data_IF_899940026451
#
_entry.id   IF_899940026451
#
_cell.length_a   1.000
_cell.length_b   1.000
_cell.length_c   1.000
_cell.angle_alpha   90.00
_cell.angle_beta   90.00
_cell.angle_gamma   90.00
#
_symmetry.space_group_name_H-M   'P 1'
#
loop_
_entity.id
_entity.type
_entity.pdbx_description
1 polymer ?
#
# COMPACT_ATOMS: atom_id res chain seq x y z
N UNK A 1 3.37 7.97 13.86
CA UNK A 1 3.68 7.07 12.86
C UNK A 1 4.43 7.61 11.80
N UNK A 2 4.57 8.97 11.37
CA UNK A 2 5.38 9.51 10.77
C UNK A 2 7.14 9.56 10.63
N UNK A 3 7.53 9.21 11.95
CA UNK A 3 8.58 9.33 11.79
C UNK A 3 9.46 8.37 12.79
N UNK A 4 9.53 7.28 12.19
CA UNK A 4 9.88 5.95 13.09
C UNK A 4 11.22 6.15 13.69
N UNK A 5 11.48 5.48 14.84
CA UNK A 5 13.01 5.40 15.40
C UNK A 5 13.60 4.25 14.56
N UNK A 6 14.42 4.55 13.17
CA UNK A 6 14.79 3.58 12.71
C UNK A 6 13.81 2.87 11.62
N UNK A 7 14.39 1.48 11.06
CA UNK A 7 13.50 0.79 10.49
C UNK A 7 12.58 -0.61 10.57
N UNK A 8 13.79 -0.99 12.14
CA UNK A 8 13.00 -2.24 12.82
C UNK A 8 11.77 -1.55 14.04
N UNK A 9 11.76 -0.67 14.31
CA UNK A 9 10.28 -0.19 15.30
C UNK A 9 9.31 -0.22 14.34
N UNK A 10 9.03 -0.36 13.31
CA UNK A 10 7.91 -0.08 12.55
C UNK A 10 7.25 -1.31 12.40
N UNK A 11 6.29 -1.67 12.00
CA UNK A 11 4.96 -2.18 11.31
C UNK A 11 5.42 -2.04 10.08
N UNK A 12 5.35 -3.54 9.14
CA UNK A 12 4.67 -3.54 7.70
C UNK A 12 3.26 -3.84 7.05
N UNK A 13 3.38 -3.52 5.85
CA UNK A 13 1.95 -3.81 5.37
C UNK A 13 1.58 -3.83 3.76
N UNK A 14 1.00 -4.91 4.02
CA UNK A 14 1.10 -5.12 2.29
C UNK A 14 0.08 -3.79 1.58
N UNK A 15 -0.31 -3.12 2.34
CA UNK A 15 -1.62 -2.55 1.79
C UNK A 15 -2.74 -2.55 1.86
N UNK A 16 -2.36 -2.85 -0.11
CA UNK A 16 -3.21 -3.53 -0.80
C UNK A 16 -4.16 -4.91 -0.27
N UNK A 17 -5.42 -4.74 -0.90
CA UNK A 17 -5.86 -6.55 -0.89
C UNK A 17 -5.08 -7.33 -1.95
N UNK A 18 -4.92 -8.65 -1.62
CA UNK A 18 -4.68 -9.79 -2.01
C UNK A 18 -5.63 -11.01 -2.21
N UNK A 19 -5.36 -11.85 -3.42
CA UNK A 19 -5.99 -13.27 -3.23
C UNK A 19 -5.12 -14.30 -3.01
N UNK A 20 -5.51 -15.10 -2.16
CA UNK A 20 -4.75 -16.24 -1.51
C UNK A 20 -5.84 -17.60 -3.05
N UNK A 21 -5.22 -18.00 -3.64
CA UNK A 21 -5.70 -19.41 -4.31
C UNK A 21 -5.40 -20.53 -4.17
N UNK A 22 -6.41 -22.00 -3.43
CA UNK A 22 -5.86 -23.02 -3.38
C UNK A 22 -5.90 -24.22 -5.01
N UNK A 23 -5.44 -25.11 -4.37
CA UNK A 23 -5.39 -26.25 -5.42
C UNK A 23 -6.83 -26.31 -6.26
N UNK A 24 -7.71 -26.47 -5.63
CA UNK A 24 -8.92 -26.30 -6.37
C UNK A 24 -9.36 -24.62 -7.08
N UNK A 25 -8.71 -24.10 -6.90
CA UNK A 25 -8.83 -22.75 -7.95
C UNK A 25 -10.20 -21.68 -6.80
N UNK A 26 -10.28 -21.92 -6.00
CA UNK A 26 -10.92 -21.05 -5.07
C UNK A 26 -9.87 -19.95 -4.27
N UNK A 27 -10.61 -18.81 -4.11
CA UNK A 27 -9.52 -17.68 -3.43
C UNK A 27 -10.31 -17.46 -2.23
N UNK A 28 -9.48 -16.64 -1.43
CA UNK A 28 -10.11 -16.11 -0.61
C UNK A 28 -9.52 -14.38 -0.83
N UNK A 29 -9.62 -13.43 -0.24
CA UNK A 29 -8.97 -12.04 0.30
C UNK A 29 -8.15 -12.17 0.92
N UNK A 30 -7.11 -11.80 0.98
CA UNK A 30 -6.08 -11.56 2.17
C UNK A 30 -5.20 -9.66 2.01
N UNK A 31 -5.15 -9.14 3.32
CA UNK A 31 -4.28 -8.48 3.47
C UNK A 31 -2.79 -9.22 4.38
N UNK A 32 -1.78 -8.46 4.45
CA UNK A 32 -0.94 -8.98 4.99
C UNK A 32 0.08 -7.27 5.58
N UNK A 33 0.01 -8.52 6.79
CA UNK A 33 0.57 -7.46 8.46
C UNK A 33 2.07 -7.54 8.92
N UNK A 34 3.13 -7.27 9.35
CA UNK A 34 4.17 -7.99 9.66
C UNK A 34 4.67 -6.97 10.68
N UNK A 35 4.49 -7.28 11.96
CA UNK A 35 4.23 -6.47 12.96
C UNK A 35 5.38 -6.83 13.86
N UNK A 36 5.83 -5.71 13.61
CA UNK A 36 7.14 -5.44 14.52
C UNK A 36 7.50 -6.05 16.19
N UNK A 37 8.50 -7.14 16.28
CA UNK A 37 7.58 -7.85 17.63
C UNK A 37 8.45 -7.10 19.31
N UNK A 38 8.61 -5.89 18.92
CA UNK A 38 9.53 -5.17 19.98
C UNK A 38 8.62 -3.79 19.55
N UNK A 39 7.61 -4.09 19.12
CA UNK A 39 6.63 -2.76 18.73
C UNK A 39 7.18 -1.47 18.05
N UNK A 40 6.27 -0.50 17.92
CA UNK A 40 6.87 0.84 17.62
C UNK A 40 7.32 1.81 17.97
N UNK A 41 8.09 2.42 17.90
CA UNK A 41 8.80 3.45 18.35
C UNK A 41 8.94 5.03 17.49
N UNK A 42 8.76 6.18 18.10
CA UNK A 42 8.74 7.23 16.80
C UNK A 42 9.18 8.26 17.60
N UNK A 43 9.68 8.96 16.63
CA UNK A 43 10.33 10.30 17.12
C UNK A 43 9.68 11.39 17.02
N UNK A 44 9.51 12.42 17.97
CA UNK A 44 8.39 13.96 18.22
C UNK A 44 9.44 14.62 17.21
N UNK A 45 8.53 15.83 16.48
CA UNK A 45 9.10 16.45 15.60
C UNK A 45 10.52 16.97 15.48
N UNK A 46 10.54 17.27 16.75
CA UNK A 46 12.23 18.22 17.27
C UNK A 46 12.84 17.30 17.27
N UNK A 47 12.93 16.09 17.60
CA UNK A 47 14.04 14.87 17.64
C UNK A 47 13.99 14.54 16.12
N UNK A 48 12.74 14.36 15.87
CA UNK A 48 13.29 13.80 14.19
C UNK A 48 14.13 15.27 13.42
N UNK A 49 13.69 16.29 13.73
CA UNK A 49 14.37 17.48 13.09
C UNK A 49 15.69 17.04 13.58
N UNK A 50 16.30 17.27 14.86
CA UNK A 50 17.48 16.94 15.46
C UNK A 50 18.43 15.48 14.53
N UNK A 51 17.77 14.54 14.84
CA UNK A 51 18.24 13.42 14.34
C UNK A 51 18.50 13.57 12.71
N UNK A 52 17.76 14.03 11.54
CA UNK A 52 18.01 14.62 10.53
C UNK A 52 18.79 15.02 10.30
N UNK A 53 19.27 16.29 10.59
CA UNK A 53 20.53 17.38 11.11
C UNK A 53 22.04 16.85 11.40
N UNK A 54 21.73 16.14 12.41
CA UNK A 54 22.49 14.97 12.80
C UNK A 54 23.38 13.86 12.17
N UNK A 55 22.41 13.11 11.40
CA UNK A 55 22.71 11.93 10.91
C UNK A 55 21.66 11.72 10.32
N UNK A 56 21.79 11.85 8.70
CA UNK A 56 20.62 11.62 7.95
C UNK A 56 20.58 10.42 7.00
N UNK A 57 21.84 9.50 7.38
CA UNK A 57 21.45 7.81 7.13
C UNK A 57 21.08 7.17 9.02
N UNK A 58 20.70 7.59 9.89
CA UNK A 58 20.21 7.28 11.10
C UNK A 58 19.59 5.61 11.17
N UNK A 59 18.85 5.58 10.32
CA UNK A 59 17.72 3.99 10.10
C UNK A 59 18.85 3.37 9.56
N UNK A 60 19.80 3.62 8.05
CA UNK A 60 20.59 2.29 8.03
C UNK A 60 21.82 2.29 8.37
N UNK A 61 22.05 3.25 9.25
CA UNK A 61 23.01 3.06 9.92
C UNK A 61 22.69 2.36 11.68
N UNK A 62 21.26 2.28 12.20
CA UNK A 62 20.76 1.73 12.90
C UNK A 62 20.85 0.12 12.50
N UNK A 63 20.17 0.18 11.43
CA UNK A 63 20.35 -1.55 11.32
C UNK A 63 21.27 -2.46 10.84
N UNK A 64 22.20 -1.48 10.03
CA UNK A 64 23.59 -1.97 9.55
C UNK A 64 24.59 -2.79 11.11
N UNK A 65 24.79 -1.69 12.16
CA UNK A 65 24.87 -1.75 13.45
C UNK A 65 24.87 -3.27 14.07
N UNK A 66 23.17 -2.82 14.26
CA UNK A 66 22.35 -4.12 14.75
C UNK A 66 22.68 -5.60 14.54
N UNK A 67 23.19 -5.84 12.79
CA UNK A 67 23.27 -6.82 12.12
C UNK A 67 24.58 -7.04 12.40
N UNK A 68 25.95 -6.32 12.42
CA UNK A 68 27.32 -6.60 12.96
C UNK A 68 27.31 -6.85 14.62
N UNK A 69 26.17 -6.30 15.27
CA UNK A 69 26.35 -6.60 16.63
C UNK A 69 25.41 -8.19 16.73
N UNK A 70 25.00 -8.80 15.81
CA UNK A 70 24.24 -10.23 15.82
C UNK A 70 23.13 -10.31 15.91
N UNK A 71 22.31 -8.88 16.38
CA UNK A 71 20.85 -8.95 16.81
C UNK A 71 19.94 -8.92 15.51
N UNK A 72 19.27 -10.44 15.48
CA UNK A 72 18.18 -10.16 14.90
C UNK A 72 17.13 -9.39 14.91
N UNK A 73 16.40 -8.83 14.28
CA UNK A 73 15.26 -7.81 13.93
C UNK A 73 14.32 -8.73 13.28
N UNK A 74 12.52 -8.76 14.00
CA UNK A 74 11.92 -9.77 13.78
C UNK A 74 10.52 -9.23 13.74
N UNK A 75 9.73 -9.29 12.63
CA UNK A 75 8.24 -9.26 12.52
C UNK A 75 7.66 -10.57 12.48
N UNK A 76 6.24 -10.27 13.26
CA UNK A 76 5.19 -11.41 13.17
C UNK A 76 4.16 -11.11 11.70
N UNK A 77 4.38 -12.37 10.68
CA UNK A 77 3.58 -12.04 9.90
C UNK A 77 1.99 -12.83 10.01
N UNK A 78 1.06 -11.99 9.94
CA UNK A 78 -0.20 -11.98 10.19
C UNK A 78 -0.57 -12.07 8.66
N UNK A 79 -2.24 -12.06 8.77
CA UNK A 79 -3.55 -12.58 7.38
C UNK A 79 -4.43 -11.81 8.03
N UNK A 80 -5.14 -11.00 7.34
CA UNK A 80 -6.58 -11.05 7.55
C UNK A 80 -7.13 -11.77 6.08
N UNK A 81 -8.04 -12.42 6.72
CA UNK A 81 -9.00 -13.22 5.74
C UNK A 81 -10.38 -13.12 5.45
N UNK A 82 -10.75 -12.57 4.11
CA UNK A 82 -11.82 -12.06 3.58
C UNK A 82 -12.88 -13.02 2.86
N UNK A 83 -14.20 -13.81 2.62
CA UNK A 83 -14.75 -14.35 1.66
C UNK A 83 -14.87 -13.68 0.39
N UNK A 84 -14.61 -14.20 -0.63
CA UNK A 84 -15.09 -13.52 -1.81
C UNK A 84 -17.10 -12.95 -1.77
N UNK A 85 -17.72 -13.78 -1.36
CA UNK A 85 -18.84 -13.14 -1.26
C UNK A 85 -19.27 -12.15 -0.01
N UNK A 86 -18.67 -12.16 0.78
CA UNK A 86 -18.50 -10.65 2.03
C UNK A 86 -17.58 -9.58 1.03
N UNK A 87 -17.19 -9.32 0.15
CA UNK A 87 -16.48 -8.09 -0.37
C UNK A 87 -17.56 -7.44 -1.24
N UNK A 88 -18.92 -6.95 -0.30
CA UNK A 88 -20.02 -6.17 -0.84
C UNK A 88 -19.60 -5.00 0.26
N UNK A 89 -19.51 -3.29 -0.41
CA UNK A 89 -19.22 -2.52 0.26
C UNK A 89 -20.09 -1.99 0.85
N UNK A 90 -21.76 -1.87 0.23
CA UNK A 90 -22.66 -2.04 0.97
C UNK A 90 -23.11 -2.42 2.38
N UNK A 91 -22.93 -3.65 2.46
CA UNK A 91 -22.52 -4.65 3.59
C UNK A 91 -21.42 -3.90 4.90
N UNK A 92 -20.28 -3.68 4.08
CA UNK A 92 -19.08 -3.67 4.82
C UNK A 92 -19.29 -2.52 5.42
N UNK A 93 -20.00 -0.97 4.69
CA UNK A 93 -19.75 -0.12 5.14
C UNK A 93 -18.08 0.72 4.39
N UNK A 94 -17.64 0.25 3.67
CA UNK A 94 -16.11 0.59 3.43
C UNK A 94 -15.48 -0.33 2.41
N UNK A 95 -14.89 0.26 1.12
CA UNK A 95 -14.39 -0.62 -0.28
C UNK A 95 -13.33 -1.48 0.45
N UNK A 96 -13.51 -2.81 0.46
CA UNK A 96 -12.69 -3.40 0.52
C UNK A 96 -11.07 -3.72 -0.08
N UNK A 97 -11.18 -3.66 -1.78
CA UNK A 97 -10.01 -2.74 -2.50
C UNK A 97 -9.71 -1.20 -2.46
N UNK A 98 -10.27 -1.00 -1.50
CA UNK A 98 -9.83 0.83 -1.73
C UNK A 98 -8.71 1.05 -0.35
N UNK A 99 -7.48 1.29 -1.12
CA UNK A 99 -6.63 1.42 0.05
C UNK A 99 -5.91 2.54 0.76
N UNK A 100 -6.89 3.49 0.64
CA UNK A 100 -7.50 4.05 2.01
C UNK A 100 -8.05 3.59 3.11
N UNK A 101 -8.89 2.15 2.82
CA UNK A 101 -9.25 1.92 3.85
C UNK A 101 -8.63 0.47 4.28
N UNK A 102 -8.55 0.08 5.97
CA UNK A 102 -8.34 -0.90 6.44
C UNK A 102 -9.87 -1.97 6.53
N UNK A 103 -9.44 -3.38 6.47
CA UNK A 103 -10.08 -3.90 7.69
C UNK A 103 -10.29 -4.29 8.74
N UNK A 104 -11.32 -3.67 9.29
CA UNK A 104 -11.65 -3.93 11.25
C UNK A 104 -11.43 -4.96 11.83
N UNK A 105 -10.37 -4.90 12.49
CA UNK A 105 -9.73 -6.26 13.34
C UNK A 105 -10.93 -6.87 13.73
N UNK A 106 -12.14 -6.58 14.67
CA UNK A 106 -13.48 -7.67 15.39
C UNK A 106 -13.84 -7.56 14.23
N UNK A 107 -14.02 -7.55 12.89
CA UNK A 107 -14.54 -7.76 11.72
C UNK A 107 -13.86 -8.87 11.33
N UNK A 108 -12.44 -8.85 11.16
CA UNK A 108 -11.61 -9.76 10.09
C UNK A 108 -10.26 -9.91 11.17
N UNK A 109 -10.17 -10.64 12.05
CA UNK A 109 -9.09 -11.25 12.95
C UNK A 109 -7.99 -11.63 12.31
N UNK A 110 -6.66 -11.36 12.96
CA UNK A 110 -5.72 -11.57 12.48
C UNK A 110 -5.42 -12.82 12.73
N UNK A 111 -4.58 -13.54 11.44
CA UNK A 111 -4.18 -14.95 11.95
C UNK A 111 -3.02 -14.79 11.67
N UNK A 112 -1.93 -15.63 12.48
CA UNK A 112 -0.08 -15.61 12.26
C UNK A 112 -0.02 -16.92 11.48
N UNK A 113 0.78 -16.61 10.15
CA UNK A 113 1.44 -17.78 9.50
C UNK A 113 3.16 -17.59 9.33
N UNK A 114 3.64 -16.88 10.22
CA UNK A 114 4.56 -16.62 9.92
C UNK A 114 5.91 -15.95 10.73
N UNK A 115 7.26 -15.44 10.69
CA UNK A 115 7.80 -14.62 11.16
C UNK A 115 9.12 -14.11 9.84
N UNK A 116 8.94 -12.99 9.69
CA UNK A 116 9.97 -12.27 8.99
C UNK A 116 11.25 -12.12 9.64
N UNK A 117 12.69 -12.17 9.19
CA UNK A 117 13.85 -12.13 10.15
C UNK A 117 14.84 -11.73 9.36
N UNK A 118 15.55 -10.42 9.94
CA UNK A 118 16.68 -9.60 9.24
C UNK A 118 17.85 -10.26 10.13
N UNK A 119 18.92 -10.90 9.28
CA UNK A 119 19.72 -11.43 10.18
C UNK A 119 21.23 -11.68 9.35
N UNK A 120 21.64 -10.64 8.40
CA UNK A 120 22.57 -10.31 7.57
C UNK A 120 22.87 -9.11 7.05
N UNK A 121 23.64 -8.66 6.75
CA UNK A 121 23.87 -6.96 6.09
C UNK A 121 24.60 -7.79 4.59
N UNK A 122 23.80 -6.94 3.69
CA UNK A 122 24.73 -6.80 1.87
C UNK A 122 25.85 -6.95 2.17
N UNK A 123 26.38 -7.67 1.37
CA UNK A 123 28.42 -7.51 0.96
C UNK A 123 28.11 -6.60 0.40
N UNK A 124 27.59 -5.80 -0.87
CA UNK A 124 28.09 -4.96 -1.52
C UNK A 124 26.33 -4.19 -1.73
N UNK A 125 26.47 -3.04 -1.03
CA UNK A 125 25.34 -1.82 -0.66
C UNK A 125 24.62 -1.60 -2.34
N UNK A 126 25.49 -1.44 -3.09
CA UNK A 126 25.02 -1.16 -4.58
C UNK A 126 24.29 -2.11 -5.56
N UNK A 127 25.28 -3.26 -4.98
CA UNK A 127 24.85 -4.80 -6.26
C UNK A 127 23.33 -5.14 -5.79
N UNK A 128 23.10 -4.87 -3.70
CA UNK A 128 22.17 -6.23 -2.79
C UNK A 128 21.16 -4.92 -2.76
N UNK A 129 21.44 -3.80 -2.61
CA UNK A 129 19.98 -2.89 -1.96
C UNK A 129 20.09 -1.76 -3.44
N UNK A 130 20.94 -0.88 -4.23
CA UNK A 130 20.27 -0.15 -5.13
C UNK A 130 20.08 -0.56 -5.70
N UNK A 131 20.51 -2.09 -6.47
CA UNK A 131 19.93 -2.66 -7.80
C UNK A 131 18.69 -3.73 -7.79
N UNK A 132 18.03 -3.42 -6.26
CA UNK A 132 17.49 -4.72 -6.03
C UNK A 132 16.04 -3.98 -6.74
N UNK A 133 15.35 -5.10 -7.17
CA UNK A 133 13.68 -4.72 -7.81
C UNK A 133 12.63 -5.21 -7.45
N UNK A 134 12.06 -4.89 -6.93
CA UNK A 134 10.83 -5.06 -6.36
C UNK A 134 9.76 -5.18 -7.33
N UNK A 135 8.68 -5.85 -7.52
CA UNK A 135 7.42 -5.53 -8.17
C UNK A 135 6.10 -6.45 -7.82
N UNK A 136 5.57 -5.57 -7.28
CA UNK A 136 3.99 -6.54 -6.97
C UNK A 136 3.46 -7.20 -8.02
N UNK A 137 3.60 -7.06 -9.41
CA UNK A 137 3.68 -7.85 -10.49
C UNK A 137 4.66 -9.51 -10.22
N UNK A 138 5.59 -9.49 -8.90
CA UNK A 138 6.24 -10.95 -9.64
C UNK A 138 5.61 -11.48 -8.35
N UNK A 139 4.39 -11.62 -8.71
CA UNK A 139 3.78 -12.84 -7.57
C UNK A 139 4.03 -14.41 -8.10
N UNK A 140 3.73 -15.14 -7.48
CA UNK A 140 3.58 -16.71 -7.27
C UNK A 140 2.36 -17.02 -7.07
N UNK A 141 2.45 -18.80 -8.15
CA UNK A 141 0.98 -18.91 -8.07
C UNK A 141 0.61 -19.47 -6.75
N UNK A 142 -0.74 -19.29 -6.23
CA UNK A 142 -1.48 -19.32 -5.00
C UNK A 142 -1.63 -18.32 -4.44
N UNK A 143 -0.89 -17.00 -4.93
CA UNK A 143 -0.80 -15.52 -4.51
C UNK A 143 -1.40 -14.17 -5.61
N UNK A 144 -2.27 -14.21 -5.93
CA UNK A 144 -2.68 -13.11 -7.16
C UNK A 144 -2.96 -11.77 -6.61
N UNK A 145 -3.26 -10.83 -7.53
CA UNK A 145 -3.84 -9.48 -7.97
C UNK A 145 -5.26 -9.31 -7.14
N UNK A 146 -5.96 -8.07 -6.52
CA UNK A 146 -7.12 -7.94 -6.45
C UNK A 146 -7.91 -7.27 -7.14
N UNK A 147 -9.07 -6.30 -7.57
CA UNK A 147 -9.50 -5.66 -8.34
C UNK A 147 -8.99 -3.67 -7.71
N UNK A 148 -7.77 -4.20 -6.61
CA UNK A 148 -7.57 -3.02 -6.44
C UNK A 148 -6.84 -2.14 -7.56
N UNK A 149 -7.34 -0.80 -7.92
CA UNK A 149 -7.04 -0.44 -9.04
C UNK A 149 -5.53 0.24 -8.85
N UNK A 150 -5.06 0.64 -7.34
CA UNK A 150 -3.31 0.79 -7.45
C UNK A 150 -2.79 -0.44 -7.58
N UNK A 151 -2.79 -1.41 -7.16
CA UNK A 151 -2.10 -2.33 -7.03
C UNK A 151 -2.11 -3.18 -8.42
N UNK A 152 -3.25 -2.91 -9.40
CA UNK A 152 -3.06 -3.16 -10.84
C UNK A 152 -2.28 -2.67 -11.42
N UNK A 153 -2.04 -1.00 -11.31
CA UNK A 153 -1.20 -0.13 -12.15
C UNK A 153 0.39 0.06 -11.29
N UNK A 154 0.25 -0.64 -9.87
CA UNK A 154 1.84 -0.90 -9.53
C UNK A 154 2.58 -2.22 -10.16
N UNK A 155 1.53 -3.25 -10.62
CA UNK A 155 1.90 -4.28 -10.91
C UNK A 155 2.76 -4.48 -12.38
N UNK A 156 1.95 -3.42 -12.99
CA UNK A 156 3.00 -2.81 -14.63
C UNK A 156 4.38 -2.00 -14.52
N UNK A 157 3.74 -0.64 -13.40
CA UNK A 157 4.49 0.09 -13.37
C UNK A 157 6.09 0.13 -12.86
N UNK A 158 5.90 -0.88 -11.91
CA UNK A 158 7.47 -1.09 -11.11
C UNK A 158 8.68 -1.67 -12.39
N UNK A 159 7.67 -2.71 -12.82
CA UNK A 159 8.96 -3.34 -14.05
C UNK A 159 9.26 -2.02 -15.43
N UNK A 160 8.25 -1.68 -15.79
CA UNK A 160 8.29 -0.61 -16.89
C UNK A 160 10.03 0.96 -15.94
N UNK A 161 9.33 1.03 -14.94
CA UNK A 161 10.14 1.91 -14.42
C UNK A 161 11.71 1.00 -14.19
N UNK A 162 12.04 0.24 -13.92
CA UNK A 162 13.38 -0.72 -13.96
C UNK A 162 13.96 -1.21 -15.05
N UNK A 163 12.95 -1.22 -15.99
CA UNK A 163 14.08 -1.13 -17.07
C UNK A 163 14.54 -0.19 -17.61
N UNK A 164 14.12 1.16 -17.00
CA UNK A 164 14.72 2.27 -17.63
C UNK A 164 16.15 2.02 -16.33
N UNK A 165 15.72 2.07 -15.52
CA UNK A 165 16.96 2.51 -14.02
C UNK A 165 17.97 1.16 -14.20
N UNK A 166 17.35 -0.21 -14.58
CA UNK A 166 18.99 -1.32 -13.94
C UNK A 166 18.50 -1.88 -15.76
N UNK A 167 18.05 -1.62 -16.57
CA UNK A 167 18.08 -2.35 -17.52
C UNK A 167 17.29 -3.84 -18.17
N UNK A 168 16.94 -3.87 -19.41
CA UNK A 168 16.15 -5.03 -19.85
C UNK A 168 16.43 -6.41 -19.01
N UNK A 169 17.84 -6.48 -18.96
CA UNK A 169 18.34 -7.99 -18.52
C UNK A 169 18.49 -7.67 -16.82
N UNK A 170 17.61 -6.84 -15.95
CA UNK A 170 17.79 -6.76 -14.50
C UNK A 170 17.78 -8.09 -13.86
N UNK A 171 16.96 -9.04 -14.07
CA UNK A 171 16.43 -10.01 -13.43
C UNK A 171 18.24 -11.22 -13.40
N UNK A 172 19.11 -10.76 -13.92
CA UNK A 172 20.41 -11.01 -13.88
C UNK A 172 21.45 -10.56 -13.08
N UNK A 173 20.89 -9.26 -12.45
CA UNK A 173 21.85 -9.28 -11.32
C UNK A 173 21.35 -9.87 -10.09
N UNK A 174 22.41 -10.19 -9.22
CA UNK A 174 22.34 -11.19 -8.47
C UNK A 174 21.32 -11.01 -7.32
N UNK A 175 20.98 -9.90 -6.74
CA UNK A 175 20.23 -10.04 -6.01
C UNK A 175 18.46 -10.09 -6.64
N UNK A 176 18.30 -9.66 -8.18
CA UNK A 176 17.09 -10.45 -8.47
C UNK A 176 16.81 -11.40 -8.82
N UNK A 177 18.12 -12.47 -8.92
CA UNK A 177 17.92 -13.26 -9.40
C UNK A 177 17.01 -14.41 -9.04
N UNK A 178 15.94 -15.19 -10.24
CA UNK A 178 14.86 -16.24 -9.24
C UNK A 178 15.90 -17.38 -8.78
N UNK A 179 16.89 -17.63 -8.36
CA UNK A 179 17.67 -18.68 -8.44
C UNK A 179 16.47 -19.88 -7.72
N UNK A 180 15.50 -19.95 -6.99
CA UNK A 180 15.42 -20.91 -6.52
C UNK A 180 14.16 -21.23 -7.29
N UNK A 181 13.87 -20.39 -8.28
CA UNK A 181 13.18 -21.18 -9.55
C UNK A 181 13.86 -22.71 -9.99
N UNK A 182 12.26 -23.62 -10.57
CA UNK A 182 12.89 -24.79 -11.12
C UNK A 182 13.37 -25.01 -12.30
N UNK A 183 12.65 -23.65 -12.70
CA UNK A 183 12.84 -23.73 -14.52
C UNK A 183 12.72 -22.10 -14.70
N UNK A 184 13.87 -21.53 -15.68
CA UNK A 184 13.25 -19.97 -16.17
C UNK A 184 13.60 -20.30 -17.56
N UNK A 185 11.94 -20.42 -17.59
CA UNK A 185 11.93 -20.77 -19.27
C UNK A 185 11.17 -19.38 -20.25
N UNK A 186 11.69 -18.29 -20.15
CA UNK A 186 11.37 -16.89 -20.84
C UNK A 186 11.43 -17.49 -22.21
N UNK A 187 10.58 -16.49 -22.49
CA UNK A 187 10.80 -16.45 -24.14
C UNK A 187 11.45 -14.86 -24.56
N UNK A 188 12.45 -14.49 -23.97
CA UNK A 188 13.00 -13.09 -23.35
C UNK A 188 14.51 -13.38 -24.05
N UNK A 189 15.08 -13.31 -25.07
CA UNK A 189 16.40 -13.16 -25.42
C UNK A 189 17.18 -11.71 -25.81
N UNK A 190 18.57 -11.78 -25.86
CA UNK A 190 19.02 -10.97 -26.33
C UNK A 190 18.99 -9.23 -25.20
N UNK A 191 19.01 -8.25 -25.90
CA UNK A 191 19.07 -6.73 -24.87
C UNK A 191 20.52 -6.69 -24.28
N UNK A 192 20.65 -5.27 -23.92
CA UNK A 192 21.58 -5.00 -23.46
C UNK A 192 22.50 -5.44 -22.25
N UNK A 193 23.12 -5.87 -21.92
CA UNK A 193 24.02 -6.43 -20.68
C UNK A 193 23.17 -7.51 -20.68
N UNK A 194 23.09 -8.86 -21.85
CA UNK A 194 22.77 -9.93 -21.41
C UNK A 194 24.23 -10.79 -21.62
N UNK A 195 24.38 -11.24 -20.04
CA UNK A 195 25.82 -11.76 -19.40
C UNK A 195 25.40 -13.30 -19.11
N UNK A 196 24.25 -14.12 -19.11
CA UNK A 196 23.97 -15.39 -19.36
C UNK A 196 24.12 -16.20 -20.28
N UNK A 197 23.77 -17.35 -20.54
CA UNK A 197 23.77 -18.18 -21.96
C UNK A 197 22.65 -17.72 -23.06
N UNK A 198 22.01 -16.92 -22.58
CA UNK A 198 21.05 -16.20 -23.54
C UNK A 198 20.06 -17.11 -23.82
N UNK A 199 19.96 -18.31 -23.23
CA UNK A 199 18.91 -19.61 -23.12
C UNK A 199 19.84 -19.98 -23.97
N UNK A 200 20.62 -20.80 -24.78
CA UNK A 200 21.69 -21.06 -25.09
C UNK A 200 20.54 -21.72 -26.72
N UNK A 201 20.51 -23.14 -26.65
CA UNK A 201 19.50 -23.71 -28.20
C UNK A 201 18.41 -23.88 -27.70
N UNK A 202 17.67 -22.92 -26.82
CA UNK A 202 15.86 -22.94 -26.83
C UNK A 202 15.76 -22.53 -27.56
N UNK A 203 14.48 -23.04 -28.20
CA UNK A 203 13.67 -21.94 -29.09
C UNK A 203 13.22 -20.83 -29.18
N UNK A 204 13.35 -19.66 -29.72
CA UNK A 204 13.07 -18.47 -29.38
C UNK A 204 11.26 -17.96 -30.05
N UNK A 205 10.45 -19.34 -30.32
CA UNK A 205 9.13 -19.20 -30.21
C UNK A 205 8.49 -20.14 -29.83
N UNK A 206 6.80 -19.72 -29.74
CA UNK A 206 5.97 -20.63 -28.84
C UNK A 206 4.20 -20.06 -29.44
N UNK A 207 3.96 -21.44 -29.86
CA UNK A 207 3.79 -23.09 -29.90
C UNK A 207 5.33 -23.48 -30.86
N UNK A 208 6.21 -24.56 -30.42
CA UNK A 208 7.17 -25.08 -31.02
C UNK A 208 6.99 -26.86 -30.95
N UNK A 209 7.51 -27.18 -31.58
CA UNK A 209 7.54 -28.95 -32.06
C UNK A 209 8.70 -29.79 -30.81
N UNK A 210 9.09 -29.19 -30.19
CA UNK A 210 10.77 -29.44 -29.35
C UNK A 210 10.63 -29.20 -28.17
N UNK A 211 9.28 -28.75 -27.68
CA UNK A 211 9.12 -28.49 -26.08
C UNK A 211 8.10 -27.19 -25.88
N UNK A 212 6.99 -28.21 -24.47
CA UNK A 212 5.95 -27.62 -24.17
C UNK A 212 6.06 -26.40 -23.17
N UNK A 213 5.97 -25.34 -23.57
CA UNK A 213 6.32 -24.25 -22.44
C UNK A 213 5.36 -23.69 -21.85
N UNK A 214 3.51 -24.28 -21.77
CA UNK A 214 2.26 -23.98 -21.93
C UNK A 214 2.52 -24.63 -19.90
N UNK A 215 1.72 -24.07 -18.98
CA UNK A 215 1.82 -23.88 -18.20
C UNK A 215 1.03 -23.79 -17.22
N UNK A 216 -0.65 -24.37 -17.88
CA UNK A 216 -1.89 -24.59 -17.34
C UNK A 216 -2.52 -25.00 -15.74
N UNK A 217 -1.42 -25.25 -15.11
CA UNK A 217 -1.43 -25.94 -14.07
C UNK A 217 -1.19 -24.32 -13.07
N UNK A 218 -0.90 -23.26 -13.57
CA UNK A 218 -0.32 -22.14 -13.19
C UNK A 218 -1.71 -20.45 -13.45
N UNK A 219 -2.21 -21.24 -14.76
CA UNK A 219 -3.51 -20.19 -14.72
C UNK A 219 -3.86 -19.61 -13.53
N UNK A 220 -4.09 -18.38 -13.30
CA UNK A 220 -4.97 -17.60 -12.77
C UNK A 220 -6.72 -17.73 -12.30
N UNK A 221 -6.78 -17.72 -11.17
CA UNK A 221 -8.18 -17.71 -10.51
C UNK A 221 -9.14 -17.05 -11.49
N UNK A 222 -10.19 -17.68 -12.16
CA UNK A 222 -10.98 -16.58 -12.76
C UNK A 222 -12.00 -16.25 -11.55
N UNK A 223 -12.26 -14.63 -11.99
CA UNK A 223 -13.30 -13.55 -10.69
C UNK A 223 -14.43 -12.84 -11.33
N UNK A 224 -15.69 -12.90 -11.20
CA UNK A 224 -16.57 -12.57 -11.54
C UNK A 224 -16.44 -10.97 -11.58
N UNK A 225 -16.43 -9.95 -12.31
CA UNK A 225 -16.50 -8.59 -12.62
C UNK A 225 -18.45 -8.36 -12.63
N UNK A 226 -18.22 -6.99 -11.90
CA UNK A 226 -19.83 -6.58 -11.65
C UNK A 226 -20.90 -5.86 -12.38
N UNK A 227 -19.94 -5.81 -13.69
CA UNK A 227 -20.66 -4.99 -14.48
C UNK A 227 -19.26 -5.15 -15.73
N UNK A 228 -20.00 -4.71 -17.33
CA UNK A 228 -19.38 -4.83 -18.32
C UNK A 228 -18.90 -3.32 -18.36
N UNK A 229 -18.53 -2.64 -17.93
CA UNK A 229 -18.86 -0.64 -17.86
C UNK A 229 -17.38 -0.84 -17.69
N UNK A 230 -16.39 -0.42 -18.81
CA UNK A 230 -15.12 0.64 -18.49
C UNK A 230 -15.39 1.68 -18.49
N UNK A 231 -15.23 2.68 -17.63
CA UNK A 231 -15.29 4.32 -17.50
C UNK A 231 -14.38 5.10 -17.09
N UNK A 232 -14.40 6.17 -16.54
CA UNK A 232 -13.41 6.95 -16.02
C UNK A 232 -14.40 7.08 -14.26
N UNK A 233 -15.19 6.54 -14.11
CA UNK A 233 -16.11 7.02 -13.47
C UNK A 233 -15.40 6.51 -11.88
N UNK A 234 -15.53 6.88 -10.43
CA UNK A 234 -15.28 6.16 -9.28
C UNK A 234 -16.25 4.81 -9.29
N UNK A 235 -15.67 4.14 -8.40
CA UNK A 235 -16.41 2.65 -8.24
C UNK A 235 -16.44 2.33 -6.61
N UNK A 236 -16.04 3.79 -5.90
CA UNK A 236 -15.76 3.75 -3.96
C UNK A 236 -17.09 3.96 -3.75
N UNK A 237 -17.83 3.37 -2.74
CA UNK A 237 -19.13 3.43 -2.42
C UNK A 237 -18.73 4.50 -1.53
N UNK A 238 -17.83 4.80 -0.87
CA UNK A 238 -17.80 5.44 -0.02
C UNK A 238 -17.80 7.24 -0.40
N UNK A 239 -17.59 7.43 -1.49
CA UNK A 239 -17.18 8.63 -2.28
C UNK A 239 -18.26 9.66 -2.22
N UNK A 240 -17.90 10.72 -2.30
CA UNK A 240 -18.92 11.74 -2.06
C UNK A 240 -19.64 11.64 -0.86
N UNK A 241 -19.80 11.42 -0.10
CA UNK A 241 -20.20 10.71 1.69
C UNK A 241 -19.53 10.85 2.46
N UNK A 242 -20.39 11.33 3.84
CA UNK A 242 -19.64 11.39 5.03
C UNK A 242 -18.71 9.95 5.63
N UNK A 243 -18.95 8.96 5.08
CA UNK A 243 -18.63 7.72 5.59
C UNK A 243 -17.24 7.67 5.18
N UNK A 244 -16.57 8.56 4.11
CA UNK A 244 -15.34 8.59 3.93
C UNK A 244 -14.72 9.57 5.73
N UNK A 245 -15.07 9.52 6.31
CA UNK A 245 -13.98 10.15 7.13
C UNK A 245 -14.41 9.40 8.40
N UNK A 246 -14.96 8.07 8.19
CA UNK A 246 -15.62 7.19 9.43
C UNK A 246 -14.10 6.62 9.85
N UNK A 247 -13.22 5.79 9.01
CA UNK A 247 -12.17 5.08 9.35
C UNK A 247 -11.25 6.33 9.76
N UNK A 248 -10.57 7.41 9.51
CA UNK A 248 -9.86 8.31 10.41
C UNK A 248 -10.05 8.79 11.52
N UNK A 249 -11.80 8.91 11.55
CA UNK A 249 -12.40 9.48 12.74
C UNK A 249 -12.28 8.61 13.83
N UNK A 250 -12.17 6.85 13.54
CA UNK A 250 -12.07 5.96 14.75
C UNK A 250 -10.69 6.02 14.92
N UNK A 251 -9.37 5.85 14.04
CA UNK A 251 -7.99 6.61 14.36
C UNK A 251 -7.92 7.05 15.61
N UNK A 252 -8.67 8.86 15.44
CA UNK A 252 -8.37 9.90 15.94
C UNK A 252 -9.25 9.78 17.29
N UNK A 253 -10.30 9.06 17.40
CA UNK A 253 -11.16 9.10 18.32
C UNK A 253 -10.84 7.91 19.72
N UNK A 254 -10.88 6.63 18.59
CA UNK A 254 -10.41 5.44 19.53
C UNK A 254 -9.14 5.32 19.33
N UNK A 255 -8.13 5.20 18.78
CA UNK A 255 -6.44 4.75 19.04
C UNK A 255 -5.70 5.72 19.08
N UNK A 256 -5.72 6.79 18.92
CA UNK A 256 -4.58 7.69 19.97
C UNK A 256 -4.91 7.53 20.84
N UNK A 257 -3.69 8.21 21.48
CA UNK A 257 -4.11 8.65 23.31
C UNK A 257 -3.97 10.11 23.00
N UNK A 258 -3.97 10.81 23.95
CA UNK A 258 -3.58 12.61 24.12
C UNK A 258 -2.72 12.58 24.02
N UNK A 259 -1.55 12.01 24.24
CA UNK A 259 -0.03 12.44 23.58
C UNK A 259 -0.09 12.52 22.15
N UNK A 260 -0.75 11.06 21.44
CA UNK A 260 -0.74 11.32 19.88
C UNK A 260 -2.26 11.93 19.22
N UNK A 261 -2.47 12.77 20.21
CA UNK A 261 -3.54 13.64 19.42
C UNK A 261 -2.97 15.31 19.96
N UNK A 262 -2.19 15.18 20.45
CA UNK A 262 -1.34 16.30 20.96
C UNK A 262 -0.06 16.51 20.31
N UNK A 263 0.51 15.29 19.80
CA UNK A 263 1.57 15.53 18.91
C UNK A 263 1.05 15.83 17.49
N UNK A 264 -0.51 14.52 16.90
CA UNK A 264 -1.15 14.86 15.94
C UNK A 264 -1.56 17.02 15.58
N UNK A 265 -1.94 17.45 16.51
CA UNK A 265 -2.21 18.26 16.34
C UNK A 265 -1.25 19.53 16.28
N UNK A 266 0.12 19.76 16.60
CA UNK A 266 0.88 20.37 16.58
C UNK A 266 1.79 20.52 15.48
N UNK A 267 2.12 18.81 14.70
CA UNK A 267 2.90 18.29 13.78
C UNK A 267 1.41 18.95 12.31
N UNK A 268 0.44 19.36 12.17
CA UNK A 268 -0.74 20.07 11.42
C UNK A 268 -0.33 21.32 11.90
N UNK A 269 -0.57 21.81 12.03
CA UNK A 269 -0.24 22.95 12.61
C UNK A 269 0.73 24.01 11.78
N UNK A 270 2.11 23.09 12.28
CA UNK A 270 3.64 23.63 11.90
C UNK A 270 3.43 23.59 10.29
N UNK A 271 2.96 22.23 9.91
CA UNK A 271 2.87 22.45 8.53
C UNK A 271 1.81 23.13 7.83
N UNK A 272 0.54 23.77 8.23
CA UNK A 272 -0.36 24.77 7.92
C UNK A 272 0.07 25.63 8.26
N UNK A 273 1.23 26.28 8.82
CA UNK A 273 1.73 27.60 9.44
C UNK A 273 2.39 28.05 8.09
N UNK A 274 3.01 27.18 7.15
CA UNK A 274 3.54 27.40 5.76
C UNK A 274 2.64 28.01 4.81
N UNK A 275 1.04 27.47 5.21
CA UNK A 275 0.25 28.02 3.90
C UNK A 275 0.05 29.01 3.76
N UNK A 276 0.26 30.41 2.79
CA UNK A 276 -0.01 31.66 2.63
C UNK A 276 -1.41 31.70 2.16
N UNK A 277 -2.09 31.06 1.48
CA UNK A 277 -3.61 31.21 0.77
C UNK A 277 -4.61 30.48 2.24
N UNK A 278 -5.38 31.71 2.83
CA UNK A 278 -6.89 31.44 3.88
C UNK A 278 -7.83 30.19 3.02
N UNK A 279 -7.79 30.36 1.72
CA UNK A 279 -9.39 29.33 1.24
C UNK A 279 -8.35 28.07 1.21
N UNK A 280 -7.14 27.98 1.09
CA UNK A 280 -6.50 26.59 1.47
C UNK A 280 -6.83 25.96 2.99
N UNK A 281 -6.38 26.83 4.24
CA UNK A 281 -6.27 26.73 5.47
C UNK A 281 -7.41 26.49 5.78
N UNK A 282 -8.44 27.19 5.27
CA UNK A 282 -10.28 26.68 5.60
C UNK A 282 -10.68 25.60 5.03
N UNK A 283 -10.20 25.49 3.56
CA UNK A 283 -10.82 23.98 2.80
C UNK A 283 -9.99 22.59 4.12
N UNK A 284 -8.62 23.12 4.05
CA UNK A 284 -8.14 21.77 5.00
C UNK A 284 -8.66 21.59 6.57
N UNK A 285 -9.26 22.57 7.27
CA UNK A 285 -9.95 22.74 8.10
C UNK A 285 -11.21 22.01 8.09
N UNK A 286 -11.88 22.47 7.42
CA UNK A 286 -12.85 21.78 7.02
C UNK A 286 -13.17 20.20 6.55
N UNK A 287 -12.42 19.91 6.00
CA UNK A 287 -11.74 18.49 6.33
C UNK A 287 -11.18 17.82 6.96
N UNK A 288 -10.31 18.12 7.72
CA UNK A 288 -10.50 17.57 9.44
C UNK A 288 -11.17 18.06 10.24
N UNK A 289 -12.17 19.03 10.08
CA UNK A 289 -13.62 18.96 10.81
C UNK A 289 -14.51 17.78 10.83
N UNK A 290 -14.46 17.56 9.84
CA UNK A 290 -15.05 15.92 9.64
C UNK A 290 -14.78 14.92 10.29
N UNK A 291 -13.32 15.04 10.43
CA UNK A 291 -13.10 13.95 11.16
C UNK A 291 -13.28 13.92 12.98
N UNK A 292 -12.99 15.45 12.90
CA UNK A 292 -13.20 15.57 14.68
C UNK A 292 -12.84 17.09 14.85
N UNK A 293 -14.32 18.12 15.00
CA UNK A 293 -14.36 19.04 15.67
C UNK A 293 -13.30 20.02 16.39
N UNK A 294 -12.85 19.00 17.53
CA UNK A 294 -12.14 19.27 18.32
C UNK A 294 -10.21 19.16 17.30
N UNK A 295 -10.43 18.13 16.74
CA UNK A 295 -9.01 18.32 15.94
C UNK A 295 -8.74 19.81 15.13
N UNK A 296 -9.73 19.91 14.54
CA UNK A 296 -9.75 21.60 13.31
C UNK A 296 -9.74 22.45 14.06
N UNK A 297 -10.28 22.82 15.40
CA UNK A 297 -10.30 23.50 16.33
C UNK A 297 -8.69 23.68 16.78
N UNK A 298 -8.10 22.53 17.26
CA UNK A 298 -6.98 22.71 18.14
C UNK A 298 -6.03 23.10 16.76
N UNK A 299 -5.94 22.39 15.71
CA UNK A 299 -4.76 23.20 14.65
C UNK A 299 -5.27 24.61 14.29
N UNK A 300 -6.97 25.11 14.19
CA UNK A 300 -6.46 26.39 14.19
C UNK A 300 -6.26 27.14 15.16
N UNK A 301 -6.11 27.25 16.41
CA UNK A 301 -5.55 27.63 17.78
C UNK A 301 -3.81 28.12 17.54
N UNK A 302 -3.19 26.82 17.16
CA UNK A 302 -1.72 26.66 16.93
C UNK A 302 -1.71 27.65 15.96
N UNK A 303 -2.16 27.08 14.44
CA UNK A 303 -1.27 28.05 13.40
C UNK A 303 -1.16 29.48 13.94
N UNK A 304 -2.09 30.00 14.20
CA UNK A 304 -1.62 31.41 14.68
C UNK A 304 -1.54 31.96 13.28
N UNK A 305 -2.12 32.28 12.07
CA UNK A 305 -1.95 32.62 10.73
C UNK A 305 -1.01 33.54 10.53
N UNK A 306 0.02 33.71 10.57
CA UNK A 306 1.15 34.33 11.34
C UNK A 306 1.09 35.35 10.18
N UNK A 307 0.50 35.11 8.80
CA UNK A 307 0.83 36.24 7.56
C UNK A 307 -0.98 36.51 7.18
N UNK A 308 -2.34 36.09 7.27
CA UNK A 308 -3.03 36.51 5.86
C UNK A 308 -3.91 36.96 6.83
N UNK A 309 -5.29 37.16 6.53
CA UNK A 309 -6.66 37.96 6.89
C UNK A 309 -7.28 36.86 7.71
N UNK A 310 -7.57 37.05 9.22
CA UNK A 310 -7.97 36.18 9.82
C UNK A 310 -9.05 35.72 9.78
N UNK A 311 -9.60 34.70 9.23
CA UNK A 311 -10.98 33.99 9.39
C UNK A 311 -11.82 33.79 10.76
N UNK A 312 -12.99 33.37 10.73
CA UNK A 312 -13.52 32.79 11.76
C UNK A 312 -13.40 31.09 11.63
N UNK A 313 -13.52 30.74 12.97
CA UNK A 313 -13.43 29.03 12.75
C UNK A 313 -15.32 28.85 12.64
N UNK A 314 -15.88 29.61 12.57
CA UNK A 314 -17.49 29.46 11.89
C UNK A 314 -17.53 29.25 10.27
N UNK A 315 -16.68 29.85 9.19
CA UNK A 315 -16.38 29.63 8.16
C UNK A 315 -15.80 28.16 8.07
N UNK A 316 -15.03 27.82 8.65
CA UNK A 316 -14.47 26.35 8.44
C UNK A 316 -16.05 25.32 8.72
N UNK A 317 -16.52 25.33 10.09
CA UNK A 317 -18.07 24.72 10.17
C UNK A 317 -18.87 25.28 9.09
N UNK A 318 -19.03 26.16 8.22
CA UNK A 318 -19.84 26.44 7.39
C UNK A 318 -19.55 25.57 6.16
N UNK A 319 -18.22 25.47 5.63
CA UNK A 319 -17.63 24.46 4.52
C UNK A 319 -17.35 23.08 4.84
N UNK A 320 -17.56 23.09 6.27
CA UNK A 320 -17.18 21.20 6.32
C UNK A 320 -18.74 20.61 5.62
N UNK A 321 -19.91 21.43 5.58
CA UNK A 321 -21.19 20.55 5.50
C UNK A 321 -21.13 19.87 4.39
N UNK A 322 -20.20 20.36 3.31
CA UNK A 322 -20.37 19.91 1.76
C UNK A 322 -19.27 19.57 1.26
N UNK A 323 -17.76 19.57 2.20
CA UNK A 323 -16.51 19.01 1.81
C UNK A 323 -16.01 17.95 1.57
N UNK A 324 -16.97 16.85 1.69
CA UNK A 324 -17.05 16.06 1.39
C UNK A 324 -17.09 15.75 -0.63
N UNK A 325 -17.88 16.70 -0.58
CA UNK A 325 -18.43 17.02 -2.84
C UNK A 325 -17.32 17.30 -3.07
N UNK A 326 -16.74 17.83 -2.37
CA UNK A 326 -15.53 19.12 -3.29
C UNK A 326 -14.90 18.47 -4.23
N UNK A 327 -14.44 19.29 -5.65
CA UNK A 327 -13.64 18.70 -6.39
C UNK A 327 -13.99 17.15 -7.17
N UNK A 328 -15.14 17.02 -6.67
CA UNK A 328 -15.78 15.37 -7.34
C UNK A 328 -17.26 15.89 -8.68
N UNK A 329 -16.14 15.40 -10.18
CA UNK A 329 -16.64 16.06 -11.12
C UNK A 329 -17.82 15.05 -11.23
N UNK A 330 -19.77 15.73 -10.98
CA UNK A 330 -20.63 14.62 -10.92
C UNK A 330 -20.68 13.67 -12.15
N UNK A 331 -20.47 13.82 -13.02
CA UNK A 331 -20.05 12.81 -14.01
C UNK A 331 -19.37 11.60 -13.89
N UNK A 332 -18.41 12.04 -12.97
CA UNK A 332 -17.29 10.76 -12.43
C UNK A 332 -17.70 9.85 -11.22
N UNK A 333 -18.48 10.78 -10.54
CA UNK A 333 -18.98 10.25 -8.79
C UNK A 333 -19.44 8.88 -8.77
N UNK A 334 -19.15 8.21 -8.42
CA UNK A 334 -20.07 6.37 -8.37
C UNK A 334 -21.13 6.37 -8.66
N UNK A 335 -21.75 5.84 -8.70
CA UNK A 335 -23.03 5.00 -9.07
C UNK A 335 -23.96 4.01 -8.13
N UNK A 336 -24.87 3.79 -7.82
CA UNK A 336 -25.71 2.87 -6.89
C UNK A 336 -25.45 0.84 -7.74
N UNK A 337 -24.97 1.30 -9.16
CA UNK A 337 -24.89 -0.07 -9.79
C UNK A 337 -23.43 -0.72 -10.08
N UNK A 338 -22.28 0.21 -10.33
CA UNK A 338 -20.69 -0.09 -10.12
C UNK A 338 -20.14 -0.26 -9.22
N UNK A 339 -19.72 -1.27 -9.11
CA UNK A 339 -18.73 -1.59 -7.67
C UNK A 339 -17.60 -2.56 -7.80
N UNK A 340 -16.31 -2.32 -7.91
CA UNK A 340 -15.41 -2.97 -7.76
C UNK A 340 -15.89 -4.29 -7.22
N UNK A 341 -15.97 -5.90 -7.57
CA UNK A 341 -16.27 -6.82 -7.32
C UNK A 341 -15.06 -7.96 -7.14
N UNK A 342 -15.55 -8.94 -5.95
CA UNK A 342 -14.57 -10.05 -6.10
C UNK A 342 -15.55 -11.52 -6.12
N UNK A 343 -16.09 -11.31 -6.65
CA UNK A 343 -17.05 -12.90 -6.97
C UNK A 343 -16.17 -14.16 -7.38
N UNK A 344 -16.07 -15.41 -7.04
CA UNK A 344 -15.57 -16.20 -7.43
C UNK A 344 -16.82 -16.82 -8.87
N UNK A 345 -16.44 -17.37 -9.99
CA UNK A 345 -17.86 -17.88 -10.35
C UNK A 345 -18.15 -18.41 -9.65
N UNK A 346 -19.54 -19.52 -10.13
CA UNK A 346 -20.02 -20.62 -9.57
C UNK A 346 -19.68 -21.70 -9.95
N UNK A 347 -18.73 -21.73 -11.39
CA UNK A 347 -18.66 -22.89 -11.92
C UNK A 347 -17.15 -22.58 -12.02
N UNK A 348 -15.76 -23.36 -11.99
CA UNK A 348 -14.86 -23.62 -12.36
C UNK A 348 -14.38 -23.59 -13.92
N UNK A 349 -13.76 -22.57 -14.66
CA UNK A 349 -13.63 -22.46 -15.75
C UNK A 349 -12.31 -22.92 -16.21
N UNK A 350 -11.27 -23.50 -15.33
CA UNK A 350 -10.36 -24.25 -15.36
C UNK A 350 -10.24 -25.67 -14.67
N UNK A 351 -10.52 -27.03 -15.65
CA UNK A 351 -10.94 -28.26 -15.25
C UNK A 351 -9.67 -29.45 -14.79
#
# INVERSE_FOLDING_TARGET
HGTPQGWTNNHGYGCHTFKWVNKQGKFVYIKYHFLAKHGQKQFTQPEAIRISGENPDYSKQELWEAMERGEEKEWVAHVQIMQPEDADPAKLGFDPFDVTKVWPRDQFPMHEFGRLVLNKNPENFHRDVEQAAFSPGSMVPGIEDSPDPLLQFRMFFYRDAQYHRIGVNLHQVPTNCPFMARSVSSVNFDGQMRVDANHAGNKQYTPNSFAHKFRPDVAEAPYKVSDNVVSRKSHYYHECKVSEYDQVRELYKRVMDDGARANLHSNTAKMMSNVNYPIIQKKFLAQIYNVAPEYARAVYDMTNYKHGEKFDFAEVEKLSKDAHMWYKEPMLRPDEDNRLVGFAPANPFYH
#
